data_IF_918114096936
#
_entry.id   IF_918114096936
#
_cell.length_a   1.000
_cell.length_b   1.000
_cell.length_c   1.000
_cell.angle_alpha   90.00
_cell.angle_beta   90.00
_cell.angle_gamma   90.00
#
_symmetry.space_group_name_H-M   'P 1'
#
loop_
_entity.id
_entity.type
_entity.pdbx_description
1 polymer ?
#
# COMPACT_ATOMS: atom_id res chain seq x y z
N UNK A 1 -21.74 -30.73 6.80
CA UNK A 1 -20.43 -31.26 5.26
C UNK A 1 -20.02 -29.27 4.79
N UNK A 2 -18.95 -28.96 5.34
CA UNK A 2 -18.79 -27.35 5.45
C UNK A 2 -18.57 -26.92 4.12
N UNK A 3 -19.01 -26.08 3.46
CA UNK A 3 -18.57 -26.17 1.95
C UNK A 3 -17.22 -25.22 2.40
N UNK A 4 -16.48 -25.85 1.82
CA UNK A 4 -14.98 -25.01 2.00
C UNK A 4 -14.79 -24.01 0.87
N UNK A 5 -14.87 -22.83 1.61
CA UNK A 5 -15.04 -21.66 0.44
C UNK A 5 -13.07 -21.66 0.02
N UNK A 6 -13.17 -21.91 -1.28
CA UNK A 6 -12.05 -21.23 -2.18
C UNK A 6 -11.33 -20.09 -1.87
N UNK A 7 -10.07 -19.77 -2.14
CA UNK A 7 -9.58 -18.50 -2.19
C UNK A 7 -9.92 -17.95 -3.55
N UNK A 8 -10.50 -18.69 -4.53
CA UNK A 8 -11.04 -17.99 -5.65
C UNK A 8 -12.52 -17.37 -5.38
N UNK A 9 -13.63 -17.99 -4.43
CA UNK A 9 -14.81 -17.94 -4.18
C UNK A 9 -14.75 -16.76 -3.02
N UNK A 10 -13.57 -16.65 -2.35
CA UNK A 10 -13.41 -15.15 -1.06
C UNK A 10 -12.97 -14.24 -2.69
N UNK A 11 -12.46 -14.08 -3.31
CA UNK A 11 -11.74 -12.99 -4.17
C UNK A 11 -13.49 -12.76 -4.91
N UNK A 12 -13.94 -13.33 -5.60
CA UNK A 12 -15.05 -13.19 -6.50
C UNK A 12 -16.48 -12.16 -5.29
N UNK A 13 -16.64 -12.94 -4.31
CA UNK A 13 -17.15 -12.16 -2.95
C UNK A 13 -16.90 -10.82 -2.53
N UNK A 14 -15.55 -10.71 -2.61
CA UNK A 14 -14.94 -9.32 -2.63
C UNK A 14 -14.92 -8.20 -3.39
N UNK A 15 -14.73 -9.03 -4.78
CA UNK A 15 -14.84 -7.98 -5.83
C UNK A 15 -16.71 -7.96 -6.04
N UNK A 16 -17.97 -8.60 -5.86
CA UNK A 16 -19.43 -8.12 -5.98
C UNK A 16 -19.50 -7.40 -4.79
N UNK A 17 -18.95 -7.21 -3.66
CA UNK A 17 -18.97 -6.74 -2.45
C UNK A 17 -18.64 -5.09 -2.28
N UNK A 18 -16.96 -4.75 -2.94
CA UNK A 18 -16.54 -3.69 -2.75
C UNK A 18 -15.94 -3.40 -4.36
N UNK A 19 -15.74 -4.20 -5.02
CA UNK A 19 -15.21 -3.85 -6.18
C UNK A 19 -14.91 -2.82 -6.86
N UNK A 20 -16.03 -1.75 -7.02
CA UNK A 20 -15.85 -0.51 -7.70
C UNK A 20 -15.21 0.51 -6.32
N UNK A 21 -15.42 0.69 -5.25
CA UNK A 21 -14.60 0.79 -4.39
C UNK A 21 -13.10 0.88 -4.35
N UNK A 22 -12.57 -0.90 -4.36
CA UNK A 22 -11.21 -1.27 -5.03
C UNK A 22 -10.89 -0.16 -6.04
N UNK A 23 -11.51 0.12 -7.27
CA UNK A 23 -11.33 0.48 -8.40
C UNK A 23 -10.87 2.12 -8.08
N UNK A 24 -12.07 2.65 -7.39
CA UNK A 24 -11.98 4.14 -6.83
C UNK A 24 -10.58 4.16 -5.86
N UNK A 25 -10.19 3.42 -5.36
CA UNK A 25 -9.17 3.29 -4.19
C UNK A 25 -7.45 3.54 -4.95
N UNK A 26 -7.62 2.30 -6.05
CA UNK A 26 -7.00 2.27 -6.80
C UNK A 26 -6.50 3.37 -7.70
N UNK A 27 -7.07 4.09 -8.20
CA UNK A 27 -7.19 5.48 -8.73
C UNK A 27 -7.00 6.55 -7.72
N UNK A 28 -7.00 6.62 -6.90
CA UNK A 28 -6.41 7.53 -5.74
C UNK A 28 -5.14 7.01 -5.54
N UNK A 29 -4.58 5.75 -5.41
CA UNK A 29 -3.62 5.33 -5.32
C UNK A 29 -2.61 5.73 -6.29
N UNK A 30 -2.79 5.26 -7.28
CA UNK A 30 -2.19 5.67 -8.84
C UNK A 30 -1.91 7.31 -9.23
N UNK A 31 -3.21 8.30 -8.61
CA UNK A 31 -2.60 9.54 -8.84
C UNK A 31 -1.57 9.63 -7.56
N UNK A 32 -1.40 9.00 -6.58
CA UNK A 32 -0.70 9.86 -5.32
C UNK A 32 0.88 9.14 -5.64
N UNK A 33 0.86 7.81 -6.51
CA UNK A 33 2.30 7.45 -6.67
C UNK A 33 2.22 8.34 -7.78
N UNK A 34 3.06 9.25 -7.89
CA UNK A 34 3.38 9.82 -9.40
C UNK A 34 3.60 10.98 -8.69
N UNK A 35 5.35 11.52 -9.60
CA UNK A 35 5.53 12.56 -9.66
C UNK A 35 5.89 13.55 -11.14
N UNK A 36 6.03 14.56 -10.85
CA UNK A 36 6.37 15.58 -11.98
C UNK A 36 7.94 15.82 -12.43
N UNK A 37 8.91 14.88 -11.29
CA UNK A 37 10.11 15.06 -11.24
C UNK A 37 10.42 13.94 -12.10
N UNK A 38 10.93 13.71 -13.42
CA UNK A 38 11.24 12.39 -14.62
C UNK A 38 12.11 11.16 -14.03
N UNK A 39 13.15 11.46 -13.13
CA UNK A 39 13.30 9.91 -12.41
C UNK A 39 12.60 9.78 -11.41
N UNK A 40 12.30 10.41 -10.80
CA UNK A 40 11.33 10.04 -9.38
C UNK A 40 9.95 9.69 -10.11
N UNK A 41 9.51 9.78 -10.95
CA UNK A 41 8.03 9.27 -11.68
C UNK A 41 8.69 7.96 -12.23
N UNK A 42 9.97 7.21 -13.02
CA UNK A 42 10.58 6.30 -13.40
C UNK A 42 10.47 5.63 -11.96
N UNK A 43 11.32 6.15 -10.69
CA UNK A 43 11.08 4.92 -10.10
C UNK A 43 10.10 4.56 -9.01
N UNK A 44 9.29 5.48 -9.16
CA UNK A 44 7.65 5.28 -8.95
C UNK A 44 6.53 4.28 -9.89
N UNK A 45 6.67 4.68 -11.34
CA UNK A 45 6.25 3.82 -12.01
C UNK A 45 6.92 2.28 -12.15
N UNK A 46 7.89 2.06 -11.57
CA UNK A 46 8.52 0.57 -11.68
C UNK A 46 7.84 -0.11 -10.24
N UNK A 47 7.62 0.45 -9.42
CA UNK A 47 7.48 -0.07 -8.01
C UNK A 47 5.93 -0.45 -8.19
N UNK A 48 5.10 0.23 -8.64
CA UNK A 48 3.68 0.04 -9.03
C UNK A 48 3.62 -1.31 -9.99
N UNK A 49 4.71 -1.92 -10.06
CA UNK A 49 4.73 -3.03 -11.05
C UNK A 49 4.29 -4.11 -9.82
N UNK A 50 4.52 -3.85 -8.70
CA UNK A 50 5.22 -4.86 -7.68
C UNK A 50 3.76 -5.54 -7.18
N UNK A 51 2.72 -5.83 -8.10
CA UNK A 51 1.12 -5.79 -8.49
C UNK A 51 1.21 -6.95 -6.96
N UNK A 52 0.40 -7.03 -6.25
CA UNK A 52 0.03 -7.96 -4.99
C UNK A 52 -1.93 -7.94 -5.10
N UNK A 53 -2.47 -8.98 -4.29
CA UNK A 53 -3.63 -9.53 -3.84
C UNK A 53 -4.39 -7.98 -3.44
N UNK A 54 -3.71 -6.39 -3.29
CA UNK A 54 -4.30 -5.50 -2.69
C UNK A 54 -5.24 -6.02 -1.38
N UNK A 55 -4.61 -6.95 -0.25
CA UNK A 55 -5.30 -7.23 0.92
C UNK A 55 -5.65 -6.17 1.57
N UNK A 56 -4.79 -5.23 1.77
CA UNK A 56 -4.87 -4.44 2.80
C UNK A 56 -5.99 -3.60 2.68
N UNK A 57 -5.85 -2.75 1.75
CA UNK A 57 -7.07 -1.36 0.87
C UNK A 57 -8.39 -2.41 1.16
N UNK A 58 -8.35 -3.66 0.79
CA UNK A 58 -9.50 -4.32 0.88
C UNK A 58 -10.08 -4.34 2.20
N UNK A 59 -9.06 -5.08 2.81
CA UNK A 59 -9.53 -5.28 4.63
C UNK A 59 -10.18 -3.76 5.42
N UNK A 60 -9.68 -2.57 4.64
CA UNK A 60 -9.71 -1.75 5.21
C UNK A 60 -11.51 -1.07 4.73
N UNK A 61 -11.79 -1.40 3.29
CA UNK A 61 -12.62 -0.91 2.46
C UNK A 61 -13.88 -1.56 3.32
N UNK A 62 -13.93 -3.06 3.70
CA UNK A 62 -14.74 -4.01 3.87
C UNK A 62 -15.43 -3.79 5.82
N UNK A 63 -14.33 -3.10 6.15
CA UNK A 63 -14.01 -2.46 7.75
C UNK A 63 -14.92 -1.30 7.74
N UNK A 64 -14.98 -0.53 6.71
CA UNK A 64 -16.13 0.83 6.70
C UNK A 64 -17.63 0.36 6.45
N UNK A 65 -17.59 -0.57 5.08
CA UNK A 65 -18.89 -1.17 5.00
C UNK A 65 -19.49 -1.70 5.70
N UNK A 66 -18.74 -2.26 6.94
CA UNK A 66 -19.38 -3.36 8.11
C UNK A 66 -20.03 -2.12 9.22
N UNK A 67 -19.24 -1.40 9.57
CA UNK A 67 -19.14 -0.55 10.50
C UNK A 67 -19.60 1.24 10.64
N UNK A 68 -20.09 1.35 8.72
CA UNK A 68 -20.96 2.86 8.79
C UNK A 68 -20.71 2.83 7.39
N UNK A 69 -20.54 2.64 6.30
CA UNK A 69 -20.97 2.38 4.88
C UNK A 69 -19.04 3.80 4.66
N UNK A 70 -19.12 3.45 3.33
CA UNK A 70 -17.28 3.78 2.57
C UNK A 70 -17.87 4.86 2.22
N UNK A 71 -16.50 6.06 2.53
CA UNK A 71 -16.93 7.40 2.05
C UNK A 71 -15.39 7.37 1.54
N UNK A 72 -15.29 9.10 1.15
CA UNK A 72 -14.39 9.67 0.22
C UNK A 72 -13.12 8.90 1.56
N UNK A 73 -12.63 9.61 2.86
CA UNK A 73 -11.34 9.17 2.95
C UNK A 73 -11.22 8.00 3.33
N UNK A 74 -12.03 7.03 2.90
CA UNK A 74 -11.48 5.89 2.94
C UNK A 74 -10.68 5.02 1.83
N UNK A 75 -10.96 5.91 0.58
CA UNK A 75 -10.63 5.47 -0.36
C UNK A 75 -9.09 6.03 -0.35
N UNK A 76 -9.12 7.20 0.25
CA UNK A 76 -7.61 7.73 0.43
C UNK A 76 -6.54 7.16 1.80
N UNK A 77 -7.41 6.46 2.92
CA UNK A 77 -6.90 5.30 3.70
C UNK A 77 -6.31 4.01 3.17
N UNK A 78 -6.98 3.84 2.13
CA UNK A 78 -6.78 2.45 2.06
C UNK A 78 -5.83 2.68 0.49
N UNK A 79 -5.16 4.06 -0.53
CA UNK A 79 -3.83 4.05 -0.61
C UNK A 79 -3.28 4.51 0.63
N UNK A 80 -3.38 4.98 1.29
CA UNK A 80 -2.14 5.53 2.57
C UNK A 80 -1.74 3.85 3.31
N UNK A 81 -2.81 3.26 3.16
CA UNK A 81 -2.22 1.46 3.65
C UNK A 81 -1.40 0.72 2.98
N UNK A 82 -2.20 1.21 1.53
CA UNK A 82 -1.40 0.11 0.40
C UNK A 82 0.28 0.95 0.27
N UNK A 83 0.29 1.97 0.06
CA UNK A 83 1.89 3.20 -0.01
C UNK A 83 2.80 2.80 1.21
N UNK A 84 2.20 2.67 2.29
CA UNK A 84 3.20 2.10 3.35
C UNK A 84 3.49 0.64 3.30
N UNK A 85 2.28 -0.15 2.62
CA UNK A 85 2.69 -1.52 2.05
C UNK A 85 4.15 -1.61 1.24
N UNK A 86 3.90 -0.76 0.24
CA UNK A 86 5.06 -0.88 -0.94
C UNK A 86 6.24 -0.21 0.11
N UNK A 87 6.45 0.80 0.61
CA UNK A 87 7.46 1.41 1.11
C UNK A 87 8.12 0.26 2.20
N UNK A 88 7.37 -0.32 2.65
CA UNK A 88 7.68 -1.52 3.57
C UNK A 88 8.69 -2.67 2.73
N UNK A 89 8.23 -3.13 1.54
CA UNK A 89 8.54 -4.19 0.71
C UNK A 89 9.92 -3.84 0.06
N UNK A 90 9.75 -2.65 -0.61
CA UNK A 90 11.16 -1.41 -1.12
C UNK A 90 12.08 -1.42 -0.03
N UNK A 91 12.21 -1.32 1.21
CA UNK A 91 13.35 -0.92 2.24
C UNK A 91 13.43 -2.87 2.38
N UNK A 92 12.67 -3.73 2.75
CA UNK A 92 12.43 -4.88 2.82
C UNK A 92 14.29 -5.81 1.64
N UNK A 93 13.51 -5.56 0.40
CA UNK A 93 14.39 -5.49 -0.49
C UNK A 93 15.89 -5.23 -0.31
N UNK A 94 16.28 -3.82 -0.11
CA UNK A 94 17.56 -3.81 0.78
C UNK A 94 18.07 -4.58 1.47
N UNK A 95 17.27 -4.89 2.84
CA UNK A 95 18.05 -5.57 3.90
C UNK A 95 17.57 -7.05 3.17
N UNK A 96 17.35 -7.62 2.84
CA UNK A 96 17.29 -8.77 1.64
C UNK A 96 18.24 -9.00 1.08
N UNK A 97 18.70 -8.55 0.18
CA UNK A 97 19.69 -8.14 -0.76
C UNK A 97 18.89 -9.01 -1.95
N UNK A 98 17.74 -8.54 -2.11
CA UNK A 98 16.72 -9.07 -3.16
C UNK A 98 17.06 -8.50 -4.54
N UNK A 99 17.23 -9.43 -5.62
CA UNK A 99 17.55 -9.36 -6.72
C UNK A 99 16.04 -8.57 -7.55
N UNK A 100 15.04 -9.59 -7.19
CA UNK A 100 13.81 -9.90 -7.92
C UNK A 100 12.73 -9.91 -6.95
N UNK A 101 11.16 -9.03 -7.14
CA UNK A 101 10.23 -9.12 -6.40
C UNK A 101 8.76 -9.43 -7.80
N UNK A 102 8.08 -10.40 -7.11
CA UNK A 102 7.23 -10.62 -8.32
C UNK A 102 7.25 -10.94 -9.71
N UNK A 103 8.40 -11.44 -10.22
CA UNK A 103 8.67 -11.38 -11.65
C UNK A 103 9.35 -10.35 -12.16
N UNK A 104 9.37 -8.98 -11.33
CA UNK A 104 10.11 -7.82 -11.70
C UNK A 104 11.40 -7.48 -10.51
N UNK A 105 12.47 -7.11 -11.49
CA UNK A 105 13.76 -6.12 -10.62
C UNK A 105 13.07 -5.29 -9.84
N UNK A 106 14.08 -5.73 -8.24
CA UNK A 106 13.62 -4.53 -6.92
C UNK A 106 14.69 -3.42 -7.28
N UNK A 107 14.50 -2.28 -6.53
CA UNK A 107 14.85 -0.72 -7.28
C UNK A 107 16.22 -1.09 -6.25
N UNK A 108 16.63 -1.71 -5.49
CA UNK A 108 18.15 -1.83 -5.02
C UNK A 108 18.75 -2.56 -6.44
N UNK A 109 18.29 -3.43 -7.41
CA UNK A 109 19.06 -3.96 -7.88
C UNK A 109 18.76 -3.48 -9.26
N UNK A 110 17.82 -2.89 -9.68
CA UNK A 110 17.97 -1.79 -11.07
C UNK A 110 18.35 -0.46 -11.12
N UNK A 111 19.03 -0.02 -9.58
CA UNK A 111 19.71 1.84 -9.37
C UNK A 111 20.61 1.48 -8.36
N UNK A 112 20.08 1.54 -7.27
CA UNK A 112 20.69 0.92 -6.18
C UNK A 112 20.17 1.06 -4.48
N UNK A 113 21.15 0.77 -3.50
CA UNK A 113 20.38 0.80 -2.18
C UNK A 113 19.83 2.72 -2.06
N UNK A 114 20.31 3.62 -2.70
CA UNK A 114 20.05 4.54 -1.71
C UNK A 114 18.99 4.84 -2.61
N UNK A 115 18.50 4.80 -4.21
CA UNK A 115 17.45 5.03 -4.26
C UNK A 115 16.01 4.02 -3.63
N UNK A 116 16.27 3.22 -3.58
CA UNK A 116 15.52 2.03 -2.37
C UNK A 116 15.23 2.92 -1.39
N UNK A 117 16.31 3.22 -0.83
CA UNK A 117 16.05 3.98 0.79
C UNK A 117 14.80 4.85 0.39
N UNK A 118 15.42 5.86 -0.28
CA UNK A 118 14.49 7.08 -0.82
C UNK A 118 13.64 6.95 -1.58
N UNK A 119 13.20 6.18 -2.11
CA UNK A 119 11.57 6.25 -2.56
C UNK A 119 10.72 5.60 -1.58
N UNK A 120 11.37 4.89 -0.74
CA UNK A 120 10.45 3.93 0.68
C UNK A 120 10.29 5.22 1.77
N UNK A 121 11.09 6.03 1.47
CA UNK A 121 11.31 7.23 2.66
C UNK A 121 9.89 8.27 1.97
N UNK A 122 9.80 8.09 0.51
CA UNK A 122 9.28 9.46 -0.15
C UNK A 122 7.63 8.94 0.08
N UNK A 123 7.81 7.58 -0.17
CA UNK A 123 6.01 6.75 0.37
C UNK A 123 6.01 7.10 1.52
N UNK A 124 6.56 6.66 2.46
CA UNK A 124 6.27 6.97 3.84
C UNK A 124 5.68 8.50 4.56
N UNK A 125 6.79 9.03 3.78
CA UNK A 125 6.59 10.74 4.29
C UNK A 125 5.18 10.99 3.40
N UNK A 126 4.85 11.09 2.38
CA UNK A 126 3.76 11.12 1.47
C UNK A 126 2.03 10.67 1.94
N UNK A 127 2.17 9.32 2.34
CA UNK A 127 1.56 8.79 2.89
C UNK A 127 1.00 8.70 4.42
N UNK A 128 1.74 9.40 5.31
CA UNK A 128 2.23 10.45 6.62
C UNK A 128 0.65 11.99 5.89
N UNK A 129 1.47 12.32 5.27
CA UNK A 129 0.96 13.86 4.52
C UNK A 129 -0.82 13.88 4.50
N UNK A 130 -0.74 12.23 3.60
CA UNK A 130 -2.30 11.95 2.93
C UNK A 130 -3.00 11.89 4.04
N UNK A 131 -3.09 11.11 4.66
CA UNK A 131 -3.41 10.59 6.18
C UNK A 131 -3.68 11.56 7.58
N UNK A 132 -2.90 12.68 7.26
CA UNK A 132 -2.76 13.84 8.27
C UNK A 132 -3.80 14.84 7.44
N UNK A 133 -4.32 15.09 6.32
CA UNK A 133 -5.18 15.80 5.39
C UNK A 133 -6.48 15.24 5.77
N UNK A 134 -6.99 14.63 6.56
CA UNK A 134 -8.36 14.19 6.21
C UNK A 134 -9.47 14.74 7.40
N UNK A 135 -8.63 15.61 8.47
CA UNK A 135 -9.45 16.59 9.36
C UNK A 135 -9.31 15.77 10.58
N UNK A 136 -9.37 14.25 10.77
CA UNK A 136 -9.09 13.72 12.01
C UNK A 136 -7.73 13.08 12.01
N UNK A 137 -6.83 13.41 12.75
CA UNK A 137 -5.67 12.76 13.47
C UNK A 137 -5.98 11.41 13.64
N UNK A 138 -6.71 10.76 14.14
CA UNK A 138 -7.02 9.68 14.43
C UNK A 138 -6.38 8.18 13.69
N UNK A 139 -6.73 8.41 12.41
CA UNK A 139 -6.29 7.36 11.48
C UNK A 139 -4.32 7.61 11.39
N UNK A 140 -4.25 8.96 11.02
CA UNK A 140 -2.89 9.03 10.96
C UNK A 140 -2.05 8.87 12.52
N UNK A 141 -2.20 8.93 13.49
CA UNK A 141 -2.33 8.49 14.54
C UNK A 141 -1.87 6.76 15.18
N UNK A 142 -2.91 6.02 14.89
CA UNK A 142 -2.93 4.16 14.38
C UNK A 142 -2.11 3.88 13.24
N UNK A 143 -2.16 4.43 12.17
CA UNK A 143 -1.10 4.19 11.05
C UNK A 143 0.68 4.36 11.66
N UNK A 144 0.74 5.62 12.34
CA UNK A 144 1.83 5.50 12.95
C UNK A 144 2.19 4.50 14.29
N UNK A 145 1.46 4.22 14.80
CA UNK A 145 1.31 3.30 15.95
C UNK A 145 1.69 2.18 14.87
N UNK A 146 0.79 1.36 14.50
CA UNK A 146 1.16 0.13 13.57
C UNK A 146 2.36 0.24 12.61
N UNK A 147 2.83 1.59 12.34
CA UNK A 147 4.50 1.38 11.22
C UNK A 147 5.26 1.39 12.26
N UNK A 148 4.93 1.98 13.71
CA UNK A 148 5.70 1.94 14.40
C UNK A 148 6.86 0.18 14.87
N UNK A 149 4.86 -0.46 15.18
CA UNK A 149 5.25 -2.56 15.55
C UNK A 149 5.98 -2.71 14.65
N UNK A 150 5.39 -2.23 13.19
CA UNK A 150 6.35 -3.11 12.02
C UNK A 150 7.71 -2.87 12.21
N UNK A 151 8.40 -1.60 12.36
CA UNK A 151 9.77 -1.69 12.62
C UNK A 151 10.53 -1.92 13.43
N UNK A 152 9.74 -2.22 14.76
CA UNK A 152 10.46 -2.62 16.44
C UNK A 152 10.07 -4.05 15.94
N UNK A 153 9.42 -4.95 15.30
CA UNK A 153 9.46 -5.98 14.94
C UNK A 153 10.81 -6.78 13.94
N UNK A 154 10.90 -5.40 12.76
CA UNK A 154 12.28 -5.48 12.36
C UNK A 154 13.82 -5.76 12.69
N UNK A 155 13.52 -5.08 13.88
CA UNK A 155 14.79 -4.51 15.06
C UNK A 155 15.37 -5.50 15.61
N UNK A 156 14.12 -6.67 15.80
CA UNK A 156 14.24 -7.46 17.14
C UNK A 156 14.58 -9.61 16.83
#
# INVERSE_FOLDING_TARGET
>A
MGDHLTTHDLLARVEELIGGELEQAERVFLSEVSSKHPYVHDVLQHITRFQGKRLRPILLLLSAAATGGIKDSHYVLASVVEMIHLATLVHDDVLDDALIRRHVATVNSRWNNETSVLVGDFLFTHAFHLSASLGDARACRLIGRATNLVCEGELA
#
